data_IF_092631560369
#
_entry.id   IF_092631560369
#
_cell.length_a   1.000
_cell.length_b   1.000
_cell.length_c   1.000
_cell.angle_alpha   90.00
_cell.angle_beta   90.00
_cell.angle_gamma   90.00
#
_symmetry.space_group_name_H-M   'P 1'
#
loop_
_entity.id
_entity.type
_entity.pdbx_description
1 polymer ?
#
# COMPACT_ATOMS: atom_id res chain seq x y z
N UNK A 1 12.17 -22.37 -1.86
CA UNK A 1 12.11 -21.09 -2.06
C UNK A 1 10.40 -20.63 -1.77
N UNK A 2 10.03 -19.88 -1.67
CA UNK A 2 8.84 -19.33 -0.87
C UNK A 2 8.89 -17.72 -1.57
N UNK A 3 7.89 -17.40 -2.53
CA UNK A 3 8.17 -15.94 -2.78
C UNK A 3 6.75 -15.12 -2.56
N UNK A 4 6.74 -14.48 -2.31
CA UNK A 4 5.77 -13.00 -2.04
C UNK A 4 5.24 -12.00 -2.66
N UNK A 5 4.19 -11.98 -3.23
CA UNK A 5 4.16 -10.15 -3.65
C UNK A 5 3.40 -9.98 -2.82
N UNK A 6 3.17 -8.66 -1.91
CA UNK A 6 2.52 -8.05 -1.54
C UNK A 6 2.01 -7.17 -2.16
N UNK A 7 0.61 -6.65 -2.07
CA UNK A 7 -0.54 -5.87 -2.38
C UNK A 7 -0.73 -5.16 -1.74
N UNK A 8 -0.77 -3.99 -1.59
CA UNK A 8 -1.25 -3.05 -0.45
C UNK A 8 -1.60 -1.46 -1.30
N UNK A 9 -2.77 -1.16 -0.81
CA UNK A 9 -3.55 0.30 -1.51
C UNK A 9 -3.11 1.62 -0.25
N UNK A 10 -3.29 1.65 0.67
CA UNK A 10 -3.17 2.73 1.78
C UNK A 10 -1.55 2.96 2.98
N UNK A 11 -1.52 2.08 3.07
CA UNK A 11 -0.01 1.95 4.33
C UNK A 11 1.24 1.58 4.38
N UNK A 12 2.11 2.25 4.40
CA UNK A 12 3.74 1.73 4.12
C UNK A 12 3.97 0.72 5.35
N UNK A 13 3.32 1.17 6.41
CA UNK A 13 4.07 0.39 8.11
C UNK A 13 4.32 -0.90 7.77
N UNK A 14 4.18 -1.77 7.10
CA UNK A 14 4.36 -3.12 7.08
C UNK A 14 6.42 -3.13 6.24
N UNK A 15 6.29 -2.22 5.27
CA UNK A 15 7.35 -2.08 4.42
C UNK A 15 8.32 -1.06 5.86
N UNK A 16 7.64 -0.49 6.40
CA UNK A 16 8.84 0.20 7.12
C UNK A 16 9.37 -0.59 8.30
N UNK A 17 8.50 -1.56 9.30
CA UNK A 17 8.79 -2.33 9.68
C UNK A 17 9.92 -3.72 9.11
N UNK A 18 9.36 -4.05 8.23
CA UNK A 18 10.30 -4.75 7.56
C UNK A 18 11.77 -4.11 7.12
N UNK A 19 11.47 -3.39 6.52
CA UNK A 19 12.91 -2.52 6.08
C UNK A 19 13.86 -2.36 7.39
N UNK A 20 13.57 -2.23 8.64
CA UNK A 20 13.93 -1.68 9.49
C UNK A 20 14.42 -2.95 10.23
N UNK A 21 13.79 -4.05 10.34
CA UNK A 21 14.25 -5.40 10.71
C UNK A 21 15.33 -5.82 9.79
N UNK A 22 15.26 -5.68 8.50
CA UNK A 22 16.37 -6.15 7.96
C UNK A 22 17.06 -5.07 7.45
N UNK A 23 17.37 -4.15 8.09
CA UNK A 23 18.45 -2.84 8.12
C UNK A 23 18.50 -2.79 6.30
N UNK A 24 17.34 -2.46 5.72
CA UNK A 24 16.88 -1.73 4.41
C UNK A 24 16.82 -0.18 4.66
N UNK A 25 17.52 0.88 4.23
CA UNK A 25 16.99 2.32 4.29
C UNK A 25 15.80 2.36 3.29
N UNK A 26 15.37 3.33 3.30
CA UNK A 26 14.13 4.13 3.07
C UNK A 26 14.62 4.51 1.15
N UNK A 27 16.20 4.25 0.35
CA UNK A 27 16.60 4.09 -0.59
C UNK A 27 16.39 2.78 -1.09
N UNK A 28 16.76 1.82 -0.40
CA UNK A 28 16.72 0.10 -0.60
C UNK A 28 18.46 -0.03 -0.51
N UNK A 29 19.26 1.11 0.13
CA UNK A 29 20.54 0.75 0.72
C UNK A 29 20.84 -0.64 1.85
N UNK A 30 21.16 -1.75 1.99
CA UNK A 30 21.61 -2.55 3.12
C UNK A 30 22.42 -1.61 4.31
N UNK A 31 22.14 -0.95 5.00
CA UNK A 31 22.94 -0.32 6.14
C UNK A 31 22.86 -1.57 7.65
N UNK A 32 22.59 -2.49 7.14
CA UNK A 32 22.61 -3.11 8.51
C UNK A 32 23.81 -3.75 9.15
N UNK A 33 24.27 -4.16 10.23
CA UNK A 33 25.43 -5.11 10.71
C UNK A 33 25.34 -6.17 11.18
N UNK A 34 24.61 -7.07 11.06
CA UNK A 34 24.32 -7.98 11.21
C UNK A 34 23.88 -9.15 9.88
N UNK A 35 24.59 -10.57 9.70
CA UNK A 35 24.67 -10.92 8.83
C UNK A 35 22.93 -11.86 8.62
N UNK A 36 22.50 -11.97 10.03
CA UNK A 36 20.69 -12.68 10.39
C UNK A 36 19.91 -11.55 9.53
N UNK A 37 19.73 -10.38 9.39
CA UNK A 37 19.18 -9.52 8.89
C UNK A 37 19.45 -9.58 7.23
N UNK A 38 20.48 -10.53 6.48
CA UNK A 38 19.94 -10.80 4.82
C UNK A 38 19.90 -12.36 5.12
N UNK A 39 19.65 -12.97 5.87
CA UNK A 39 18.93 -14.40 6.19
C UNK A 39 17.51 -14.26 5.49
N UNK A 40 17.50 -14.98 4.42
CA UNK A 40 16.11 -14.92 3.83
C UNK A 40 15.47 -13.64 3.53
N UNK A 41 16.21 -12.51 2.88
CA UNK A 41 15.76 -10.84 3.04
C UNK A 41 15.24 -11.22 1.42
N UNK A 42 15.36 -12.25 0.69
CA UNK A 42 15.17 -12.55 -0.58
C UNK A 42 13.43 -12.71 -1.02
N UNK A 43 12.86 -13.07 0.41
CA UNK A 43 11.74 -13.49 0.39
C UNK A 43 10.62 -12.39 -0.04
N UNK A 44 10.92 -10.91 0.49
CA UNK A 44 10.03 -9.59 0.55
C UNK A 44 10.80 -8.98 -0.82
N UNK A 45 12.69 -9.14 -0.92
CA UNK A 45 13.57 -8.33 -1.69
C UNK A 45 14.04 -8.86 -3.04
N UNK A 46 13.91 -8.00 -3.68
CA UNK A 46 14.62 -8.07 -4.91
C UNK A 46 16.16 -7.83 -4.74
N UNK A 47 16.72 -8.40 -4.94
CA UNK A 47 18.90 -7.63 -5.17
C UNK A 47 18.75 -7.31 -6.30
N UNK A 48 18.69 -5.57 -6.80
CA UNK A 48 18.93 -5.24 -7.71
C UNK A 48 20.18 -5.00 -8.54
N UNK A 49 21.14 -4.57 -7.22
CA UNK A 49 22.51 -4.55 -7.25
C UNK A 49 23.00 -4.99 -6.38
N UNK A 50 24.79 -4.97 -5.80
CA UNK A 50 25.58 -4.67 -4.32
C UNK A 50 24.84 -3.90 -3.12
N UNK A 51 24.31 -4.82 -2.56
CA UNK A 51 23.37 -3.22 -1.48
C UNK A 51 22.07 -3.10 -1.53
N UNK A 52 22.30 -3.22 -2.86
CA UNK A 52 20.43 -2.37 -3.11
C UNK A 52 19.51 -3.83 -3.26
N UNK A 53 18.83 -3.55 -2.59
CA UNK A 53 17.36 -4.23 -2.55
C UNK A 53 16.30 -3.53 -2.60
N UNK A 54 14.68 -4.04 -3.41
CA UNK A 54 14.02 -3.65 -4.15
C UNK A 54 12.57 -4.85 -3.61
N UNK A 55 11.88 -3.81 -2.80
CA UNK A 55 10.57 -5.11 -2.75
C UNK A 55 9.68 -5.51 -3.28
N UNK A 56 9.16 -6.59 -3.35
CA UNK A 56 8.76 -7.56 -3.86
C UNK A 56 7.08 -7.02 -3.52
N UNK A 57 6.55 -5.52 -4.27
CA UNK A 57 5.47 -5.39 -4.36
C UNK A 57 5.19 -4.92 -5.22
N UNK A 58 3.39 -5.00 -5.46
CA UNK A 58 2.83 -4.09 -6.23
C UNK A 58 1.88 -3.40 -5.38
N UNK A 59 1.80 -1.93 -5.94
CA UNK A 59 1.25 -0.85 -4.83
C UNK A 59 -0.05 -0.64 -6.05
N UNK A 60 -1.29 -0.88 -5.62
CA UNK A 60 -2.72 -0.76 -5.97
C UNK A 60 -3.26 0.34 -5.36
N UNK A 61 -3.66 1.74 -6.32
CA UNK A 61 -4.89 2.35 -5.73
C UNK A 61 -5.48 2.90 -6.87
N UNK A 62 -7.03 2.94 -7.03
CA UNK A 62 -8.06 3.72 -7.93
C UNK A 62 -7.52 5.29 -7.57
N UNK A 63 -6.72 5.85 -6.85
CA UNK A 63 -7.19 7.65 -6.67
C UNK A 63 -5.44 7.78 -7.27
N UNK A 64 -5.92 8.96 -8.24
CA UNK A 64 -4.91 9.01 -8.65
C UNK A 64 -3.85 9.71 -7.93
N UNK A 65 -4.04 10.09 -6.99
CA UNK A 65 -2.77 11.16 -6.09
C UNK A 65 -2.37 10.71 -4.76
N UNK A 66 -2.74 9.54 -4.70
CA UNK A 66 -2.12 8.65 -4.36
C UNK A 66 -0.83 8.10 -4.46
N UNK A 67 -0.07 8.16 -5.79
CA UNK A 67 1.36 8.20 -6.50
C UNK A 67 1.99 9.00 -5.70
N UNK A 68 1.62 10.67 -6.16
CA UNK A 68 2.44 11.48 -5.72
C UNK A 68 3.06 11.84 -3.68
N UNK A 69 1.89 11.22 -2.88
CA UNK A 69 2.01 10.86 -1.85
C UNK A 69 2.85 9.86 -1.42
N UNK A 70 2.80 8.42 -2.07
CA UNK A 70 3.69 7.42 -2.04
C UNK A 70 5.32 7.83 -2.33
N UNK A 71 5.42 9.07 -3.35
CA UNK A 71 6.42 9.37 -4.26
C UNK A 71 7.56 9.91 -2.60
N UNK A 72 6.26 11.37 -1.93
CA UNK A 72 6.63 11.95 -1.38
C UNK A 72 7.36 11.65 -0.14
N UNK A 73 6.61 10.21 0.41
CA UNK A 73 6.58 9.94 1.67
C UNK A 73 8.82 9.78 1.74
N UNK A 74 9.18 8.74 3.30
CA UNK A 74 10.28 8.89 2.98
C UNK A 74 10.82 7.61 2.30
N UNK A 75 10.08 6.56 2.02
CA UNK A 75 9.43 5.21 1.29
C UNK A 75 9.58 4.91 -0.15
N UNK A 76 9.25 6.67 -0.48
CA UNK A 76 8.67 6.19 -1.90
C UNK A 76 9.80 5.91 -2.79
N UNK A 77 11.53 6.20 -2.62
CA UNK A 77 11.97 5.92 -3.54
C UNK A 77 12.74 4.35 -3.37
N UNK A 78 11.65 3.66 -2.35
CA UNK A 78 12.41 2.40 -1.97
C UNK A 78 11.68 1.32 -3.21
N UNK A 79 10.05 1.76 -3.82
CA UNK A 79 9.82 1.28 -4.61
C UNK A 79 10.29 1.12 -6.20
N UNK A 80 9.70 0.27 -7.05
CA UNK A 80 10.26 0.22 -8.44
C UNK A 80 8.79 1.32 -9.30
N UNK A 81 8.99 2.20 -9.70
CA UNK A 81 7.93 3.39 -10.49
C UNK A 81 6.89 2.40 -11.73
N UNK A 82 7.85 1.24 -12.10
CA UNK A 82 6.87 0.21 -12.78
C UNK A 82 6.06 -0.68 -12.40
N UNK A 83 6.23 -0.55 -10.53
CA UNK A 83 5.10 -1.86 -9.82
C UNK A 83 4.16 -1.09 -9.40
N UNK A 84 3.92 0.14 -9.66
CA UNK A 84 2.59 1.37 -9.36
C UNK A 84 1.39 1.55 -10.40
N UNK A 85 0.37 0.84 -9.51
CA UNK A 85 -1.12 0.42 -10.91
C UNK A 85 -2.13 1.73 -10.59
N UNK A 86 -2.04 2.40 -10.84
CA UNK A 86 -3.11 3.67 -10.52
C UNK A 86 -4.87 3.49 -11.34
N UNK A 87 -5.59 4.19 -10.96
CA UNK A 87 -7.00 4.35 -11.62
C UNK A 87 -6.67 5.32 -11.99
N UNK A 88 -7.86 5.99 -12.96
CA UNK A 88 -8.11 7.44 -13.19
C UNK A 88 -9.16 7.90 -12.40
N UNK A 89 -9.88 7.40 -11.28
CA UNK A 89 -10.46 8.09 -11.01
C UNK A 89 -10.81 7.28 -9.57
N UNK A 90 -11.19 7.79 -8.52
CA UNK A 90 -11.09 6.50 -7.33
C UNK A 90 -12.67 6.28 -7.05
N UNK A 91 -12.42 5.28 -6.21
CA UNK A 91 -13.96 4.28 -5.57
C UNK A 91 -14.57 5.42 -5.05
N UNK A 92 -13.76 6.58 -4.41
CA UNK A 92 -15.14 7.42 -3.35
C UNK A 92 -15.82 6.66 -2.55
N UNK A 93 -15.45 5.87 -1.73
CA UNK A 93 -16.03 4.94 -0.58
C UNK A 93 -17.41 4.11 -1.18
N UNK A 94 -17.24 3.59 -2.17
CA UNK A 94 -18.20 2.41 -2.93
C UNK A 94 -17.64 1.44 -3.35
N UNK A 95 -17.55 0.44 -2.78
CA UNK A 95 -17.40 -0.99 -2.62
C UNK A 95 -17.78 -1.19 -4.02
N UNK A 96 -18.90 -1.17 -4.53
CA UNK A 96 -19.11 -1.83 -5.59
C UNK A 96 -18.64 -1.00 -7.03
N UNK A 97 -18.29 0.20 -6.74
CA UNK A 97 -17.03 0.41 -7.94
C UNK A 97 -16.13 -0.26 -7.99
N UNK A 98 -15.40 -0.24 -6.42
CA UNK A 98 -14.04 -0.95 -6.96
C UNK A 98 -13.63 -2.20 -7.27
N UNK A 99 -14.82 -2.93 -6.99
CA UNK A 99 -15.18 -4.23 -7.10
C UNK A 99 -15.34 -4.51 -8.75
N UNK A 100 -16.67 -4.06 -9.31
CA UNK A 100 -17.17 -4.67 -10.43
C UNK A 100 -16.92 -3.50 -11.91
N UNK A 101 -16.75 -2.23 -11.39
CA UNK A 101 -15.85 -1.53 -12.32
C UNK A 101 -14.48 -0.93 -12.48
N UNK A 102 -14.33 0.06 -11.73
CA UNK A 102 -12.97 0.67 -11.94
C UNK A 102 -11.83 -0.16 -11.66
N UNK A 103 -11.88 -1.01 -10.21
CA UNK A 103 -11.02 -1.91 -9.79
C UNK A 103 -11.22 -2.95 -10.71
N UNK A 104 -12.46 -3.54 -11.57
CA UNK A 104 -12.32 -4.95 -12.46
C UNK A 104 -11.29 -4.01 -14.09
N UNK A 105 -11.42 -3.03 -14.35
CA UNK A 105 -10.14 -2.40 -15.49
C UNK A 105 -8.79 -2.38 -14.58
N UNK A 106 -9.11 -2.05 -13.80
CA UNK A 106 -7.34 -2.02 -13.02
C UNK A 106 -6.97 -3.35 -13.35
N UNK A 107 -7.56 -4.79 -12.84
CA UNK A 107 -7.74 -6.26 -12.60
C UNK A 107 -6.30 -6.96 -13.46
N UNK A 108 -6.74 -6.23 -15.14
CA UNK A 108 -5.61 -6.74 -15.89
C UNK A 108 -4.12 -5.93 -15.55
N UNK A 109 -3.98 -4.75 -15.53
CA UNK A 109 -3.28 -4.23 -15.78
C UNK A 109 -2.13 -5.17 -14.02
N UNK A 110 -2.94 -5.17 -12.73
CA UNK A 110 -1.92 -5.60 -12.03
C UNK A 110 -1.60 -7.43 -12.25
N UNK A 111 -2.22 -8.17 -13.21
CA UNK A 111 -1.64 -9.20 -13.40
C UNK A 111 -0.61 -9.26 -14.05
N UNK A 112 -0.53 -8.20 -15.31
CA UNK A 112 0.29 -8.56 -15.61
C UNK A 112 1.88 -8.14 -15.43
N UNK A 113 1.45 -7.20 -14.38
CA UNK A 113 2.92 -6.68 -13.22
C UNK A 113 3.03 -7.48 -12.50
N UNK A 114 2.25 -8.24 -11.97
CA UNK A 114 2.06 -9.54 -11.23
C UNK A 114 3.09 -10.64 -11.71
N UNK A 115 2.41 -11.20 -13.09
CA UNK A 115 2.99 -12.10 -13.57
C UNK A 115 4.64 -11.60 -14.04
N UNK A 116 4.84 -10.24 -14.41
CA UNK A 116 6.52 -10.20 -14.41
C UNK A 116 7.18 -10.51 -13.51
N UNK A 117 6.70 -9.96 -12.07
CA UNK A 117 7.61 -9.85 -10.59
C UNK A 117 7.76 -11.62 -10.33
N UNK A 118 6.50 -12.39 -10.82
CA UNK A 118 6.30 -13.94 -10.00
C UNK A 118 7.01 -14.23 -11.14
N UNK A 119 8.22 -14.65 -11.64
CA UNK A 119 8.35 -15.99 -12.68
C UNK A 119 8.16 -17.07 -11.92
N UNK A 120 7.60 -18.26 -12.09
CA UNK A 120 7.07 -19.48 -11.15
C UNK A 120 5.90 -19.44 -10.40
N UNK A 121 4.80 -19.53 -10.01
CA UNK A 121 3.62 -19.30 -8.98
C UNK A 121 2.47 -19.76 -10.21
N UNK A 122 1.55 -20.42 -10.39
CA UNK A 122 0.23 -20.62 -11.11
C UNK A 122 -0.74 -20.62 -9.87
N UNK A 123 -2.18 -20.65 -10.54
CA UNK A 123 -3.32 -20.18 -10.14
C UNK A 123 -3.23 -20.01 -8.27
N UNK A 124 -2.91 -20.56 -7.37
CA UNK A 124 -2.63 -20.39 -6.66
C UNK A 124 -2.15 -19.27 -6.11
N UNK A 125 -1.48 -17.95 -7.08
CA UNK A 125 -1.14 -16.91 -6.88
C UNK A 125 -2.23 -16.17 -7.30
N UNK A 126 -3.24 -16.51 -8.20
CA UNK A 126 -4.05 -15.76 -8.89
C UNK A 126 -5.26 -15.25 -7.40
N UNK A 127 -5.13 -17.02 -7.10
CA UNK A 127 -6.50 -17.01 -5.68
C UNK A 127 -6.01 -15.89 -4.95
N UNK A 128 -5.18 -16.15 -4.29
CA UNK A 128 -4.54 -15.09 -2.98
C UNK A 128 -5.02 -13.61 -3.72
N UNK A 129 -4.39 -13.13 -4.58
CA UNK A 129 -4.18 -11.85 -5.41
C UNK A 129 -5.48 -11.07 -5.37
N UNK A 130 -6.80 -11.83 -5.88
CA UNK A 130 -8.05 -12.16 -5.95
C UNK A 130 -9.18 -11.41 -4.23
N UNK A 131 -8.58 -12.54 -3.83
CA UNK A 131 -8.09 -12.56 -2.13
C UNK A 131 -7.67 -11.32 -1.29
N UNK A 132 -6.61 -10.95 -1.61
CA UNK A 132 -5.87 -9.78 -1.12
C UNK A 132 -6.47 -8.07 -1.69
N UNK A 133 -6.93 -8.42 -3.03
CA UNK A 133 -7.80 -6.97 -3.74
C UNK A 133 -9.07 -7.03 -3.02
N UNK A 134 -9.56 -8.04 -2.81
CA UNK A 134 -11.37 -7.82 -2.46
C UNK A 134 -10.95 -7.34 -0.88
N UNK A 135 -10.01 -8.24 -0.32
CA UNK A 135 -9.72 -7.64 1.24
C UNK A 135 -9.40 -5.94 1.42
N UNK A 136 -8.33 -5.72 0.63
CA UNK A 136 -7.71 -4.53 0.50
C UNK A 136 -8.97 -3.12 0.60
N UNK A 137 -9.65 -3.68 -0.43
CA UNK A 137 -10.86 -2.65 -0.80
C UNK A 137 -12.21 -2.59 0.46
N UNK A 138 -12.03 -3.34 0.89
CA UNK A 138 -12.68 -3.55 2.18
C UNK A 138 -12.11 -2.70 3.40
N UNK A 139 -10.80 -2.80 3.19
CA UNK A 139 -9.93 -2.50 4.60
C UNK A 139 -9.86 -0.91 3.82
N UNK A 140 -9.81 -0.41 3.01
CA UNK A 140 -9.58 0.84 2.79
C UNK A 140 -11.02 1.49 2.92
N UNK A 141 -12.05 0.68 2.43
CA UNK A 141 -13.71 1.24 3.30
C UNK A 141 -13.74 1.65 4.71
N UNK A 142 -13.56 0.77 5.54
CA UNK A 142 -13.11 0.74 6.83
C UNK A 142 -12.56 2.11 7.61
N UNK A 143 -11.71 2.05 6.65
CA UNK A 143 -10.34 2.99 7.40
C UNK A 143 -11.05 4.68 7.35
N UNK A 144 -11.27 4.70 6.07
CA UNK A 144 -11.89 6.18 5.51
C UNK A 144 -12.93 6.19 6.24
N UNK A 145 -14.17 5.16 6.33
CA UNK A 145 -15.44 5.27 7.62
C UNK A 145 -15.20 5.76 8.73
N UNK A 146 -14.60 4.97 9.19
CA UNK A 146 -13.77 5.46 10.84
C UNK A 146 -13.16 6.89 10.97
N UNK A 147 -12.25 7.53 9.66
CA UNK A 147 -11.78 8.49 9.51
C UNK A 147 -12.85 9.76 9.39
N UNK A 148 -14.15 9.31 8.40
CA UNK A 148 -14.83 10.34 8.47
C UNK A 148 -15.86 10.92 9.59
N UNK A 149 -16.21 8.93 10.16
CA UNK A 149 -16.76 9.55 12.00
C UNK A 149 -15.90 10.33 12.68
N UNK A 150 -14.84 9.81 12.75
CA UNK A 150 -13.80 10.97 13.54
C UNK A 150 -13.74 12.72 13.25
N UNK A 151 -13.60 12.91 11.93
CA UNK A 151 -13.81 13.93 11.32
C UNK A 151 -15.72 14.65 11.81
N UNK A 152 -16.12 13.94 11.53
CA UNK A 152 -17.75 14.44 12.28
C UNK A 152 -17.76 15.12 13.55
N UNK A 153 -17.09 13.71 14.49
CA UNK A 153 -16.92 14.05 16.00
C UNK A 153 -16.42 15.31 16.12
N UNK A 154 -15.26 15.31 15.51
CA UNK A 154 -14.16 16.76 15.79
C UNK A 154 -15.09 17.80 15.34
N UNK A 155 -15.76 18.09 14.12
CA UNK A 155 -16.62 19.44 14.04
C UNK A 155 -17.52 19.33 15.16
N UNK A 156 -18.54 18.58 15.39
CA UNK A 156 -19.65 18.20 16.62
C UNK A 156 -19.22 19.05 17.55
N UNK A 157 -17.50 18.58 18.02
CA UNK A 157 -17.07 19.16 19.34
C UNK A 157 -16.72 20.53 19.17
N UNK A 158 -16.61 21.15 18.16
CA UNK A 158 -16.11 22.54 17.63
C UNK A 158 -16.91 23.30 17.69
N UNK A 159 -17.98 22.67 17.20
CA UNK A 159 -19.35 23.51 17.30
C UNK A 159 -19.77 23.74 18.56
N UNK A 160 -19.69 22.68 19.46
CA UNK A 160 -20.50 22.92 20.85
C UNK A 160 -18.94 23.66 21.79
N UNK A 161 -18.15 23.79 21.38
CA UNK A 161 -16.78 24.56 22.05
C UNK A 161 -17.27 25.93 21.66
N UNK A 162 -17.61 26.45 20.38
CA UNK A 162 -17.57 27.82 19.86
C UNK A 162 -19.11 28.14 20.41
N UNK A 163 -20.20 27.18 20.65
CA UNK A 163 -21.73 27.95 21.24
C UNK A 163 -21.11 27.83 22.80
N UNK A 164 -20.48 26.91 23.59
CA UNK A 164 -20.31 27.45 24.87
C UNK A 164 -19.11 29.10 25.09
N UNK A 165 -18.53 29.32 24.15
CA UNK A 165 -18.03 30.60 23.94
C UNK A 165 -18.27 32.03 23.53
N UNK A 166 -19.51 32.09 22.74
CA UNK A 166 -20.49 32.85 22.60
C UNK A 166 -20.89 33.18 23.87
N UNK A 167 -21.47 32.08 24.56
CA UNK A 167 -22.86 32.09 25.55
C UNK A 167 -22.56 33.16 26.87
N UNK A 168 -20.65 33.13 27.12
CA UNK A 168 -20.02 33.87 28.57
C UNK A 168 -19.47 35.11 28.00
N UNK A 169 -19.90 35.35 26.82
CA UNK A 169 -20.20 37.51 26.97
C UNK A 169 -21.45 38.17 26.84
#
# INVERSE_FOLDING_TARGET
>A
MRDIVHIQSDRFQFWEEISDEHGVDAAGSFVGDSALQLDRINVYYNQASSHKYVPRSVLVDLEPGTMDSVRSGAFGRLFRPDNFIFGQTGAGNNWAKGHYTEGAELLDSVLDVVRNSAFNSGRELFKRISDQFSAMFRRKMVTEYQQNQEASARDDQNFEEEEEEETIE
#
